data_IF_855776863160
#
_entry.id   IF_855776863160
#
_cell.length_a   1.000
_cell.length_b   1.000
_cell.length_c   1.000
_cell.angle_alpha   90.00
_cell.angle_beta   90.00
_cell.angle_gamma   90.00
#
_symmetry.space_group_name_H-M   'P 1'
#
loop_
_entity.id
_entity.type
_entity.pdbx_description
1 polymer ?
#
# COMPACT_ATOMS: atom_id res chain seq x y z
N UNK A 1 -8.58 -7.28 -5.79
CA UNK A 1 -7.45 -6.44 -5.38
C UNK A 1 -7.88 -5.12 -6.21
N UNK A 2 -8.70 -5.01 -7.14
CA UNK A 2 -8.45 -3.85 -7.58
C UNK A 2 -9.82 -3.31 -6.60
N UNK A 3 -9.83 -1.95 -7.12
CA UNK A 3 -11.86 -1.22 -5.80
C UNK A 3 -12.01 -0.78 -7.30
N UNK A 4 -13.22 -0.40 -7.01
CA UNK A 4 -14.45 0.47 -8.38
C UNK A 4 -14.49 1.41 -8.71
N UNK A 5 -14.39 1.69 -9.81
CA UNK A 5 -14.10 3.17 -9.85
C UNK A 5 -15.01 4.08 -9.56
N UNK A 6 -16.11 3.72 -9.28
CA UNK A 6 -17.03 5.11 -8.48
C UNK A 6 -16.86 5.18 -6.95
N UNK A 7 -15.70 4.80 -6.14
CA UNK A 7 -15.92 5.07 -5.11
C UNK A 7 -15.72 6.29 -4.85
N UNK A 8 -16.38 7.21 -3.92
CA UNK A 8 -15.89 8.81 -3.38
C UNK A 8 -14.47 8.70 -2.95
N UNK A 9 -13.51 9.81 -3.11
CA UNK A 9 -12.35 10.38 -2.65
C UNK A 9 -11.73 9.64 -1.52
N UNK A 10 -12.82 9.62 -0.36
CA UNK A 10 -12.22 9.23 0.84
C UNK A 10 -12.39 7.79 1.05
N UNK A 11 -13.52 7.28 0.53
CA UNK A 11 -13.71 5.69 0.71
C UNK A 11 -12.41 5.46 -0.50
N UNK A 12 -12.06 6.24 -1.58
CA UNK A 12 -10.83 5.40 -1.96
C UNK A 12 -9.34 5.47 -1.57
N UNK A 13 -9.23 6.23 -0.77
CA UNK A 13 -8.43 5.95 0.13
C UNK A 13 -8.09 4.55 1.69
N UNK A 14 -9.53 4.19 1.63
CA UNK A 14 -9.59 3.12 2.81
C UNK A 14 -9.39 1.79 1.76
N UNK A 15 -8.79 1.10 1.36
CA UNK A 15 -8.84 0.05 0.24
C UNK A 15 -8.18 -0.67 1.11
N UNK A 16 -8.40 -1.10 2.44
CA UNK A 16 -8.48 -2.58 3.62
C UNK A 16 -8.73 -4.05 2.27
N UNK A 17 -9.49 -4.39 2.06
CA UNK A 17 -9.45 -5.53 0.97
C UNK A 17 -8.23 -5.70 0.08
N UNK A 18 -7.71 -4.42 -0.10
CA UNK A 18 -6.53 -4.57 -1.28
C UNK A 18 -5.29 -4.85 -0.08
N UNK A 19 -5.45 -4.85 1.27
CA UNK A 19 -4.66 -4.74 2.26
C UNK A 19 -4.94 -6.51 2.59
N UNK A 20 -5.28 -6.66 2.72
CA UNK A 20 -5.97 -8.73 2.96
C UNK A 20 -5.30 -9.01 1.75
N UNK A 21 -5.46 -8.91 0.79
CA UNK A 21 -5.02 -9.10 -1.26
C UNK A 21 -3.97 -9.35 -0.57
N UNK A 22 -2.59 -8.61 -0.47
CA UNK A 22 -1.70 -8.35 -0.56
C UNK A 22 -0.74 -9.19 0.89
N UNK A 23 -1.55 -9.33 1.70
CA UNK A 23 -1.20 -9.94 3.04
C UNK A 23 -1.63 -11.65 2.63
N UNK A 24 -2.85 -12.34 1.69
CA UNK A 24 -2.84 -13.46 1.36
C UNK A 24 -1.94 -13.78 0.99
N UNK A 25 -1.92 -13.17 -0.22
CA UNK A 25 -0.59 -13.41 -1.68
C UNK A 25 0.38 -13.76 -1.00
N UNK A 26 1.24 -12.75 -0.42
CA UNK A 26 2.28 -13.21 0.08
C UNK A 26 2.43 -14.03 1.10
N UNK A 27 1.35 -14.48 2.11
CA UNK A 27 1.04 -16.10 2.78
C UNK A 27 1.41 -16.73 1.98
N UNK A 28 0.87 -17.11 0.64
CA UNK A 28 0.76 -18.08 -0.49
C UNK A 28 2.47 -17.99 -0.97
N UNK A 29 2.67 -17.16 -1.48
CA UNK A 29 4.32 -16.94 -2.10
C UNK A 29 5.05 -17.49 -1.23
N UNK A 30 5.04 -17.13 0.16
CA UNK A 30 5.88 -18.01 1.04
C UNK A 30 5.65 -19.75 1.45
N UNK A 31 4.41 -19.79 1.06
CA UNK A 31 4.16 -21.35 0.84
C UNK A 31 5.46 -21.99 -0.26
N UNK A 32 4.89 -20.93 -1.28
CA UNK A 32 5.59 -21.82 -2.57
C UNK A 32 7.13 -21.45 -2.31
N UNK A 33 7.73 -20.66 -1.93
CA UNK A 33 9.27 -20.45 -1.48
C UNK A 33 9.38 -21.40 -0.88
N UNK A 34 8.65 -21.97 0.53
CA UNK A 34 9.04 -23.25 0.86
C UNK A 34 8.97 -23.99 0.76
N UNK A 35 8.32 -24.42 -0.20
CA UNK A 35 7.95 -26.16 -1.49
C UNK A 35 8.98 -25.67 -2.21
N UNK A 36 10.05 -24.91 -2.24
CA UNK A 36 11.11 -24.92 -3.76
C UNK A 36 10.76 -23.77 -4.89
N UNK A 37 10.31 -22.90 -4.60
CA UNK A 37 10.42 -22.45 -5.43
C UNK A 37 11.52 -21.27 -5.84
N UNK A 38 11.93 -21.01 -6.86
CA UNK A 38 12.88 -19.67 -6.62
C UNK A 38 12.12 -18.48 -7.40
N UNK A 39 11.90 -17.69 -5.99
CA UNK A 39 11.41 -16.57 -6.09
C UNK A 39 12.84 -15.33 -5.48
N UNK A 40 12.97 -14.40 -6.47
CA UNK A 40 13.99 -13.39 -6.08
C UNK A 40 13.44 -11.77 -5.70
N UNK A 41 12.58 -12.18 -6.28
CA UNK A 41 11.54 -10.64 -5.82
C UNK A 41 10.11 -10.46 -6.05
N UNK A 42 9.44 -9.48 -5.71
CA UNK A 42 8.10 -9.10 -5.80
C UNK A 42 7.26 -7.66 -6.24
N UNK A 43 6.83 -7.47 -7.31
CA UNK A 43 6.04 -6.33 -7.52
C UNK A 43 4.62 -6.41 -7.04
N UNK A 44 4.21 -4.91 -7.22
CA UNK A 44 2.74 -4.48 -6.65
C UNK A 44 2.31 -4.65 -8.19
N UNK A 45 0.93 -4.78 -8.57
CA UNK A 45 0.24 -3.94 -9.76
C UNK A 45 -0.10 -3.16 -8.75
N UNK A 46 -0.47 -2.02 -9.08
CA UNK A 46 0.68 -1.10 -9.41
C UNK A 46 0.88 -0.04 -8.33
N UNK A 47 2.09 1.11 -9.02
CA UNK A 47 2.10 1.95 -8.08
C UNK A 47 1.37 3.14 -7.74
N UNK A 48 0.83 3.68 -9.18
CA UNK A 48 -0.20 4.50 -9.68
C UNK A 48 -1.68 4.43 -10.11
N UNK A 49 -2.38 4.98 -9.27
CA UNK A 49 -3.73 4.56 -10.31
C UNK A 49 -3.69 4.97 -11.67
N UNK A 50 -3.86 3.94 -12.85
CA UNK A 50 -3.88 4.23 -14.35
C UNK A 50 -4.92 3.56 -14.74
N UNK A 51 -4.62 3.84 -16.15
CA UNK A 51 -6.06 3.48 -17.06
C UNK A 51 -5.92 2.21 -17.34
N UNK A 52 -6.89 0.81 -16.65
CA UNK A 52 -6.67 -0.34 -17.18
C UNK A 52 -7.65 -0.98 -18.29
N UNK A 53 -6.67 -0.79 -19.68
CA UNK A 53 -7.16 -1.59 -20.82
C UNK A 53 -8.70 -1.30 -21.12
N UNK A 54 -9.56 -2.36 -22.01
CA UNK A 54 -10.75 -2.23 -21.84
C UNK A 54 -11.63 -1.70 -20.71
N UNK A 55 -11.63 -1.98 -19.40
CA UNK A 55 -11.90 -0.90 -17.79
C UNK A 55 -11.78 0.36 -17.94
N UNK A 56 -10.45 0.76 -18.59
CA UNK A 56 -10.25 2.35 -18.36
C UNK A 56 -10.25 2.67 -16.99
N UNK A 57 -10.75 3.42 -16.82
CA UNK A 57 -10.56 4.08 -15.10
C UNK A 57 -11.81 3.32 -14.03
N UNK A 58 -12.35 2.54 -14.89
CA UNK A 58 -13.72 1.99 -13.72
C UNK A 58 -12.92 0.81 -12.48
N UNK A 59 -11.79 0.18 -13.11
CA UNK A 59 -11.10 -0.18 -12.06
C UNK A 59 -10.05 0.27 -11.39
N UNK A 60 -9.64 0.23 -10.18
CA UNK A 60 -8.52 0.85 -9.89
C UNK A 60 -7.55 -0.39 -8.91
N UNK A 61 -6.16 -0.11 -9.62
CA UNK A 61 -5.03 -1.28 -9.00
C UNK A 61 -4.04 -0.39 -8.28
N UNK A 62 -3.91 0.95 -8.74
CA UNK A 62 -2.85 1.92 -8.12
C UNK A 62 -3.02 1.80 -6.41
N UNK A 63 -1.48 1.66 -5.46
CA UNK A 63 -1.38 1.66 -4.12
C UNK A 63 -1.43 3.56 -4.31
N UNK A 64 -1.31 4.39 -5.00
CA UNK A 64 -1.89 5.67 -5.08
C UNK A 64 -2.59 5.94 -5.59
N UNK A 65 -3.82 6.48 -5.62
CA UNK A 65 -4.56 7.58 -5.74
C UNK A 65 -4.62 8.36 -6.57
N UNK A 66 -4.84 9.55 -7.49
CA UNK A 66 -4.15 10.61 -8.32
C UNK A 66 -5.53 11.17 -8.87
N UNK A 67 -5.88 12.68 -7.85
CA UNK A 67 -6.93 13.32 -8.58
C UNK A 67 -6.36 13.74 -9.86
N UNK A 68 -7.67 13.49 -10.95
CA UNK A 68 -7.25 13.85 -12.21
C UNK A 68 -7.71 15.71 -12.80
N UNK A 69 -8.11 15.99 -12.18
CA UNK A 69 -7.43 17.43 -12.15
C UNK A 69 -6.51 18.17 -11.25
N UNK A 70 -6.06 17.70 -10.86
CA UNK A 70 -5.00 18.67 -10.66
C UNK A 70 -3.63 18.17 -10.47
N UNK A 71 -3.61 16.61 -10.30
CA UNK A 71 -2.37 15.09 -10.36
C UNK A 71 -2.01 15.57 -9.40
N UNK A 72 -2.67 15.92 -8.08
CA UNK A 72 -2.08 15.55 -6.68
C UNK A 72 -1.96 13.91 -6.76
N UNK A 73 -1.27 13.47 -5.72
CA UNK A 73 -1.00 12.03 -5.73
C UNK A 73 -1.34 11.75 -4.11
N UNK A 74 -2.09 10.87 -3.49
CA UNK A 74 -3.01 10.28 -2.43
C UNK A 74 -2.26 8.88 -2.05
N UNK A 75 -1.72 8.54 -1.16
CA UNK A 75 -0.89 7.17 -1.05
C UNK A 75 -2.34 6.54 -0.06
N UNK A 76 -2.34 5.52 -0.77
CA UNK A 76 -3.77 4.81 0.33
C UNK A 76 -3.24 3.72 1.38
N UNK A 77 -4.29 3.22 2.47
CA UNK A 77 -3.71 2.48 3.11
C UNK A 77 -2.90 1.25 2.84
N UNK A 78 -3.37 0.67 1.80
CA UNK A 78 -2.13 -0.15 1.36
C UNK A 78 -0.95 -0.14 0.75
N UNK A 79 -0.69 1.53 0.67
CA UNK A 79 0.71 2.02 0.29
C UNK A 79 1.55 2.07 1.38
N UNK A 80 0.62 2.78 2.75
CA UNK A 80 1.32 2.50 3.80
C UNK A 80 1.53 1.52 4.76
N UNK A 81 0.79 0.46 4.53
CA UNK A 81 1.07 -0.74 4.72
C UNK A 81 2.26 -1.48 4.40
N UNK A 82 2.20 -1.62 3.05
CA UNK A 82 3.32 -1.94 2.27
C UNK A 82 4.59 -1.69 2.66
N UNK A 83 5.01 0.02 2.94
CA UNK A 83 5.77 0.89 3.81
C UNK A 83 6.07 0.44 4.64
N UNK A 84 5.63 0.02 5.84
CA UNK A 84 5.69 -0.21 6.77
C UNK A 84 6.14 -1.46 6.94
N UNK A 85 5.79 -2.54 6.39
CA UNK A 85 6.09 -4.09 5.82
C UNK A 85 7.53 -3.94 5.53
N UNK A 86 8.02 -3.39 4.28
CA UNK A 86 9.53 -3.26 4.24
C UNK A 86 10.07 -1.98 5.34
N UNK A 87 10.05 -1.27 6.05
CA UNK A 87 10.56 -0.59 6.95
C UNK A 87 11.05 -1.80 8.84
N UNK A 88 9.79 -2.45 8.53
CA UNK A 88 10.15 -3.76 9.51
C UNK A 88 11.20 -4.72 8.83
N UNK A 89 11.25 -4.98 7.70
CA UNK A 89 12.07 -5.82 7.05
C UNK A 89 13.29 -5.04 7.56
N UNK A 90 13.71 -4.10 6.96
CA UNK A 90 15.31 -3.55 6.81
C UNK A 90 15.50 -3.18 8.40
N UNK A 91 14.68 -3.12 9.43
CA UNK A 91 14.99 -2.78 10.81
C UNK A 91 15.60 -4.14 11.53
N UNK A 92 14.94 -5.55 10.92
CA UNK A 92 15.01 -6.51 11.52
C UNK A 92 16.63 -7.18 10.59
N UNK A 93 16.49 -6.91 9.30
CA UNK A 93 17.24 -7.97 8.23
C UNK A 93 18.77 -6.79 8.71
N UNK A 94 18.69 -5.81 9.09
CA UNK A 94 19.87 -4.74 9.12
C UNK A 94 19.96 -4.18 8.03
N UNK A 95 20.54 -2.97 7.45
CA UNK A 95 20.91 -2.15 6.60
C UNK A 95 22.03 -2.82 5.79
N UNK A 96 22.69 -3.81 6.06
CA UNK A 96 23.75 -4.71 5.34
C UNK A 96 23.97 -5.12 3.95
N UNK A 97 24.82 -4.47 3.01
CA UNK A 97 24.64 -5.04 1.79
C UNK A 97 24.80 -6.11 1.45
N UNK A 98 25.29 -6.88 2.02
CA UNK A 98 25.95 -8.60 1.92
C UNK A 98 25.16 -9.23 2.30
N UNK A 99 24.09 -8.72 3.55
CA UNK A 99 23.03 -9.67 4.24
C UNK A 99 22.31 -9.85 2.97
N UNK A 100 21.44 -8.08 2.43
CA UNK A 100 20.86 -7.81 1.24
C UNK A 100 20.87 -9.08 0.17
N UNK A 101 21.75 -9.61 -0.29
CA UNK A 101 21.86 -10.22 -1.62
C UNK A 101 22.11 -11.66 -1.23
N UNK A 102 22.16 -11.73 0.02
CA UNK A 102 21.67 -13.06 0.75
C UNK A 102 20.30 -13.90 1.11
N UNK A 103 20.06 -12.24 1.62
CA UNK A 103 18.78 -13.07 1.92
C UNK A 103 17.39 -12.23 1.13
N UNK A 104 17.51 -13.12 0.38
CA UNK A 104 16.10 -13.05 -0.65
C UNK A 104 14.54 -13.44 0.07
N UNK A 105 13.50 -12.58 -0.52
CA UNK A 105 12.15 -13.15 0.12
C UNK A 105 12.21 -13.72 1.18
N UNK A 106 12.39 -15.02 1.39
CA UNK A 106 12.54 -16.04 2.34
C UNK A 106 12.29 -15.61 4.07
N UNK A 107 13.18 -14.38 3.97
CA UNK A 107 12.99 -14.16 5.63
C UNK A 107 11.98 -12.58 5.90
N UNK A 108 11.55 -11.87 4.70
CA UNK A 108 11.08 -10.80 5.05
C UNK A 108 9.41 -11.95 5.32
N UNK A 109 9.14 -12.77 4.36
CA UNK A 109 7.69 -13.72 4.64
C UNK A 109 8.11 -13.97 6.22
N UNK A 110 8.92 -14.32 6.92
CA UNK A 110 8.91 -14.72 8.43
C UNK A 110 7.73 -14.08 9.28
N UNK A 111 7.95 -12.93 9.31
CA UNK A 111 7.05 -11.86 9.79
C UNK A 111 5.42 -11.38 9.43
N UNK A 112 5.15 -11.80 8.30
CA UNK A 112 3.65 -11.39 7.70
C UNK A 112 2.67 -11.96 9.03
N UNK A 113 3.04 -13.43 9.10
CA UNK A 113 2.31 -13.95 10.43
C UNK A 113 2.52 -13.26 12.01
N UNK A 114 3.37 -12.39 12.17
CA UNK A 114 3.57 -11.99 13.34
C UNK A 114 2.90 -10.38 13.66
N UNK A 115 2.76 -9.62 12.38
CA UNK A 115 1.84 -8.43 12.22
C UNK A 115 0.61 -8.74 12.94
N UNK A 116 0.33 -8.18 13.89
CA UNK A 116 -1.09 -8.05 14.71
C UNK A 116 -2.15 -7.94 13.50
N UNK A 117 -2.91 -8.90 13.55
CA UNK A 117 -4.08 -9.46 12.41
C UNK A 117 -5.01 -8.13 12.07
N UNK A 118 -5.17 -7.20 12.91
CA UNK A 118 -5.99 -6.15 12.55
C UNK A 118 -4.76 -4.68 12.34
N UNK A 119 -4.82 -4.15 11.22
CA UNK A 119 -4.74 -2.73 11.24
C UNK A 119 -6.07 -2.30 12.31
N UNK A 120 -5.97 -1.62 13.00
CA UNK A 120 -7.18 -1.69 14.14
C UNK A 120 -7.72 -0.20 13.53
N UNK A 121 -9.18 -0.11 13.65
CA UNK A 121 -9.90 0.65 13.02
C UNK A 121 -9.73 2.35 13.75
N UNK A 122 -8.91 1.98 15.31
CA UNK A 122 -8.16 3.82 15.62
C UNK A 122 -7.59 3.60 14.60
N UNK A 123 -5.99 3.15 14.22
CA UNK A 123 -4.95 3.47 13.48
C UNK A 123 -5.42 3.88 12.52
N UNK A 124 -6.82 3.42 11.50
CA UNK A 124 -6.74 4.05 10.62
C UNK A 124 -7.58 4.92 10.76
N UNK A 125 -8.50 5.51 11.87
CA UNK A 125 -9.16 6.41 11.93
C UNK A 125 -8.34 7.93 12.96
N UNK A 126 -7.39 7.31 13.35
CA UNK A 126 -6.02 8.35 13.23
C UNK A 126 -5.67 8.75 12.06
N UNK A 127 -5.43 8.14 10.87
CA UNK A 127 -4.25 8.75 10.13
C UNK A 127 -5.02 9.31 9.08
N UNK A 128 -6.63 8.30 8.87
CA UNK A 128 -7.84 9.46 8.04
C UNK A 128 -7.58 11.05 8.65
N UNK A 129 -7.82 10.77 9.85
CA UNK A 129 -7.62 12.36 10.51
C UNK A 129 -6.73 13.48 10.11
N UNK A 130 -5.43 12.58 9.92
CA UNK A 130 -4.51 13.63 9.07
C UNK A 130 -4.20 13.78 8.50
N UNK A 131 -4.49 13.09 7.06
CA UNK A 131 -4.48 13.31 5.82
C UNK A 131 -6.04 14.20 5.45
N UNK A 132 -6.63 14.07 6.33
CA UNK A 132 -8.38 15.11 6.21
C UNK A 132 -7.56 16.74 6.98
N UNK A 133 -6.75 16.62 7.71
CA UNK A 133 -6.46 17.92 7.98
C UNK A 133 -5.39 17.94 7.28
N UNK A 134 -4.73 17.56 6.32
CA UNK A 134 -3.64 17.89 5.53
C UNK A 134 -4.10 18.54 4.17
N UNK A 135 -5.42 17.89 3.64
CA UNK A 135 -6.14 18.68 2.75
C UNK A 135 -6.98 19.79 3.31
N UNK A 136 -6.96 19.93 3.70
CA UNK A 136 -7.87 20.93 4.96
C UNK A 136 -7.27 22.43 4.86
N UNK A 137 -5.94 22.20 5.18
CA UNK A 137 -4.94 23.30 5.40
C UNK A 137 -4.42 23.72 4.02
N UNK A 138 -4.23 22.65 3.01
CA UNK A 138 -4.16 23.21 1.46
C UNK A 138 -5.28 24.04 1.15
N UNK A 139 -6.60 24.17 1.39
CA UNK A 139 -7.58 24.71 0.58
C UNK A 139 -7.96 25.50 1.06
N UNK A 140 -7.92 25.69 2.62
CA UNK A 140 -7.23 26.85 3.13
C UNK A 140 -6.93 27.93 2.98
N UNK A 141 -5.71 27.57 2.38
CA UNK A 141 -4.63 29.03 2.12
C UNK A 141 -4.67 29.59 0.66
N UNK A 142 -5.78 29.47 0.07
CA UNK A 142 -6.04 30.26 -1.59
C UNK A 142 -7.01 30.76 -0.79
N UNK A 143 -7.65 31.03 -0.15
CA UNK A 143 -8.70 31.93 0.32
C UNK A 143 -8.39 33.28 1.52
N UNK A 144 -7.15 33.78 1.38
CA UNK A 144 -6.30 34.71 1.68
C UNK A 144 -5.74 35.55 1.06
N UNK A 145 -6.63 35.86 -0.06
CA UNK A 145 -5.64 37.03 -0.95
C UNK A 145 -6.35 37.38 -2.00
N UNK A 146 -8.18 38.41 -1.90
CA UNK A 146 -8.89 39.15 -2.45
C UNK A 146 -9.02 40.23 -1.78
#
# INVERSE_FOLDING_TARGET
MDDPGNLTFPKSLYDIHRVNFYRSYLKELKRAINDGANVTGYFAWSILYNFEWLLGYTSRFGLVNVDHNDLKRYPKLSAYWKARLWSLRNFLIGNDRYINQLVSVKFALVYIQELPESVTDSDIARKSAEVKLESDTTNGAENIND
#
